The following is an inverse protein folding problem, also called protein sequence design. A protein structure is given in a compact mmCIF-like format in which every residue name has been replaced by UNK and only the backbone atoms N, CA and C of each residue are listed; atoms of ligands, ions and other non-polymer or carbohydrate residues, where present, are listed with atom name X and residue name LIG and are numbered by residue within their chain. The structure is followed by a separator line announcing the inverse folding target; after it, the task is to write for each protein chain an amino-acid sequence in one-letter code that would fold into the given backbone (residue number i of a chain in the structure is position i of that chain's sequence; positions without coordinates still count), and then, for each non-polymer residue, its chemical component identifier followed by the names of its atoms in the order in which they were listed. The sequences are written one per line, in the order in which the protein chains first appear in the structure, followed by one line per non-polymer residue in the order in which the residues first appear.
data_IF_889048289019
#
_entry.id   IF_889048289019
#
_cell.length_a   1.000
_cell.length_b   1.000
_cell.length_c   1.000
_cell.angle_alpha   90.00
_cell.angle_beta   90.00
_cell.angle_gamma   90.00
#
_symmetry.space_group_name_H-M   'P 1'
#
loop_
_entity.id
_entity.type
_entity.pdbx_description
1 polymer ?
#
# COMPACT_ATOMS: atom_id res chain seq x y z
N UNK A 1 4.63 19.98 -4.18
CA UNK A 1 3.42 21.19 -3.52
C UNK A 1 3.76 22.23 -4.76
N UNK A 2 4.95 21.94 -5.14
CA UNK A 2 4.92 23.72 -6.26
C UNK A 2 4.40 23.06 -7.63
N UNK A 3 4.44 22.48 -7.90
CA UNK A 3 3.60 22.20 -9.12
C UNK A 3 2.53 22.08 -9.17
N UNK A 4 1.97 21.55 -8.11
CA UNK A 4 0.18 21.92 -8.18
C UNK A 4 -0.38 23.15 -7.89
N UNK A 5 0.48 23.78 -7.35
CA UNK A 5 0.72 25.67 -6.88
C UNK A 5 0.27 26.18 -8.44
N UNK A 6 1.33 25.96 -9.20
CA UNK A 6 1.76 26.37 -10.43
C UNK A 6 0.35 26.04 -11.55
N UNK A 7 0.07 24.46 -11.22
CA UNK A 7 -0.95 23.61 -12.80
C UNK A 7 -2.26 23.99 -11.77
N UNK A 8 -2.70 25.35 -10.82
CA UNK A 8 -3.79 25.34 -9.92
C UNK A 8 -4.57 24.22 -10.02
N UNK A 9 -4.27 23.43 -8.94
CA UNK A 9 -4.88 22.35 -9.08
C UNK A 9 -5.65 22.53 -7.37
N UNK A 10 -6.90 22.14 -7.57
CA UNK A 10 -7.96 22.03 -6.48
C UNK A 10 -7.33 21.97 -4.83
N UNK A 11 -6.34 21.86 -4.84
CA UNK A 11 -5.33 21.69 -3.37
C UNK A 11 -6.42 22.09 -2.31
N UNK A 12 -7.67 23.23 -2.17
CA UNK A 12 -8.46 23.38 -0.76
C UNK A 12 -9.06 22.36 -0.60
N UNK A 13 -9.36 21.65 -2.07
CA UNK A 13 -10.63 20.20 -1.61
C UNK A 13 -10.03 19.28 -1.52
N UNK A 14 -8.71 18.81 -1.20
CA UNK A 14 -8.16 17.52 -0.59
C UNK A 14 -8.24 17.44 0.64
N UNK A 15 -8.97 17.80 1.29
CA UNK A 15 -9.79 17.48 2.38
C UNK A 15 -8.51 17.23 3.67
N UNK A 16 -7.90 18.38 4.18
CA UNK A 16 -7.28 18.60 5.07
C UNK A 16 -7.41 18.63 6.55
N UNK A 17 -8.39 18.33 7.11
CA UNK A 17 -9.34 18.30 8.12
C UNK A 17 -8.56 16.53 8.59
N UNK A 18 -8.30 17.05 9.54
CA UNK A 18 -7.45 15.18 10.54
C UNK A 18 -9.19 15.13 11.37
N UNK A 19 -9.57 13.92 11.24
CA UNK A 19 -10.63 13.38 11.66
C UNK A 19 -10.90 12.35 12.60
N UNK A 20 -9.49 12.01 13.16
CA UNK A 20 -9.56 10.80 13.52
C UNK A 20 -10.67 10.31 14.86
N UNK A 21 -10.67 11.16 15.40
CA UNK A 21 -11.92 11.03 16.65
C UNK A 21 -13.31 10.38 16.02
N UNK A 22 -13.66 11.22 15.11
CA UNK A 22 -14.80 10.91 14.02
C UNK A 22 -15.02 9.82 13.07
N UNK A 23 -13.51 9.54 12.72
CA UNK A 23 -13.39 8.60 11.52
C UNK A 23 -12.73 7.37 12.25
N UNK A 24 -12.12 7.20 13.53
CA UNK A 24 -11.27 6.06 14.11
C UNK A 24 -11.87 4.26 13.70
N UNK A 25 -12.94 4.05 13.46
CA UNK A 25 -13.30 2.88 13.06
C UNK A 25 -13.15 2.74 11.44
N UNK A 26 -12.65 3.62 10.76
CA UNK A 26 -12.18 4.14 9.15
C UNK A 26 -10.48 3.39 9.35
N UNK A 27 -10.24 4.26 9.93
CA UNK A 27 -8.67 4.15 10.27
C UNK A 27 -8.57 3.16 10.74
N UNK A 28 -8.93 2.23 11.81
CA UNK A 28 -8.69 1.02 12.05
C UNK A 28 -9.33 -0.23 11.11
N UNK A 29 -10.71 0.17 10.70
CA UNK A 29 -10.61 -0.63 9.35
C UNK A 29 -9.74 -0.71 8.43
N UNK A 30 -8.74 0.15 7.83
CA UNK A 30 -8.11 0.50 7.22
C UNK A 30 -6.36 -0.26 7.47
N UNK A 31 -6.55 -0.20 8.50
CA UNK A 31 -5.03 -0.88 9.32
C UNK A 31 -5.44 -2.40 9.39
N UNK A 32 -6.61 -3.31 9.47
CA UNK A 32 -7.17 -4.71 9.75
C UNK A 32 -7.10 -4.70 8.41
N UNK A 33 -7.64 -4.07 7.13
CA UNK A 33 -7.45 -5.06 6.04
C UNK A 33 -6.15 -4.90 5.03
N UNK A 34 -5.29 -3.60 5.83
CA UNK A 34 -3.28 -3.73 5.25
C UNK A 34 -3.17 -5.07 5.98
N UNK A 35 -3.41 -4.98 7.50
CA UNK A 35 -2.37 -6.12 7.89
C UNK A 35 -3.22 -7.74 7.57
N UNK A 36 -4.09 -7.83 7.39
CA UNK A 36 -4.79 -9.21 6.95
C UNK A 36 -4.63 -9.62 5.31
N UNK A 37 -4.56 -8.79 4.80
CA UNK A 37 -4.29 -9.04 3.02
C UNK A 37 -2.11 -9.63 3.24
N UNK A 38 -1.15 -8.63 3.87
CA UNK A 38 -0.39 -9.19 4.60
C UNK A 38 0.08 -10.33 5.43
N UNK A 39 -0.40 -10.84 6.05
CA UNK A 39 -1.03 -11.97 7.08
C UNK A 39 -1.29 -12.63 6.00
N UNK A 40 -2.65 -12.95 5.37
CA UNK A 40 -2.89 -13.89 4.41
C UNK A 40 -1.95 -14.27 3.29
N UNK A 41 -0.75 -13.23 2.88
CA UNK A 41 0.27 -13.76 2.00
C UNK A 41 1.29 -13.78 2.95
N UNK A 42 1.81 -13.92 3.60
CA UNK A 42 2.39 -14.49 4.78
C UNK A 42 2.28 -15.86 5.14
N UNK A 43 1.09 -16.02 5.30
CA UNK A 43 0.69 -17.75 5.86
C UNK A 43 0.34 -18.89 4.79
N UNK A 44 0.51 -18.02 3.28
CA UNK A 44 0.49 -18.65 2.10
C UNK A 44 2.29 -19.03 2.41
N UNK A 45 2.83 -17.79 1.97
CA UNK A 45 4.40 -18.22 2.07
C UNK A 45 4.38 -19.06 2.87
N UNK A 46 4.62 -19.37 4.35
CA UNK A 46 5.15 -20.21 4.96
C UNK A 46 4.41 -21.46 5.43
N UNK A 47 2.86 -21.67 4.38
CA UNK A 47 2.74 -23.12 3.97
C UNK A 47 3.70 -24.01 2.81
N UNK A 48 4.24 -23.07 2.08
CA UNK A 48 4.96 -23.53 1.02
C UNK A 48 6.27 -23.91 1.52
N UNK A 49 6.96 -22.84 2.03
CA UNK A 49 7.96 -22.75 2.88
C UNK A 49 8.21 -22.56 4.33
N UNK A 50 7.90 -23.96 5.18
CA UNK A 50 7.61 -23.99 6.23
C UNK A 50 9.00 -24.33 7.30
N UNK A 51 10.13 -24.05 6.69
CA UNK A 51 11.86 -24.13 6.99
C UNK A 51 11.88 -22.56 7.29
N UNK A 52 11.42 -21.49 6.87
CA UNK A 52 11.75 -20.43 6.94
C UNK A 52 11.06 -19.81 8.26
N UNK A 53 9.74 -20.26 8.38
CA UNK A 53 8.92 -20.43 9.90
C UNK A 53 9.84 -20.07 11.11
N UNK A 54 10.81 -20.61 11.86
CA UNK A 54 11.79 -20.45 12.73
C UNK A 54 12.06 -19.24 12.62
N UNK A 55 12.28 -18.00 11.80
CA UNK A 55 11.85 -16.82 11.60
C UNK A 55 11.09 -15.96 12.20
N UNK A 56 10.07 -16.35 12.19
CA UNK A 56 8.75 -15.66 12.15
C UNK A 56 8.60 -15.95 13.84
N UNK A 57 9.18 -16.97 14.42
CA UNK A 57 9.00 -17.59 15.91
C UNK A 57 10.09 -16.78 16.66
N UNK A 58 11.13 -15.88 16.13
CA UNK A 58 12.06 -15.58 16.93
C UNK A 58 11.79 -14.26 17.78
N UNK A 59 11.88 -14.77 18.82
CA UNK A 59 11.70 -13.06 19.47
C UNK A 59 11.94 -11.64 19.56
N UNK A 60 12.98 -11.42 19.25
CA UNK A 60 13.39 -10.29 18.70
C UNK A 60 12.85 -9.84 17.22
N UNK A 61 12.73 -10.48 16.71
CA UNK A 61 11.71 -10.46 15.36
C UNK A 61 10.31 -10.34 15.62
N UNK A 62 9.59 -10.91 16.39
CA UNK A 62 8.32 -10.81 17.10
C UNK A 62 8.25 -9.15 17.42
N UNK A 63 8.76 -8.88 18.39
CA UNK A 63 9.35 -7.96 19.53
C UNK A 63 9.42 -6.75 17.90
N UNK A 64 10.12 -6.80 16.88
CA UNK A 64 10.51 -5.58 15.77
C UNK A 64 9.02 -5.54 14.99
N UNK A 65 8.59 -6.52 14.54
CA UNK A 65 7.19 -6.64 13.86
C UNK A 65 6.67 -6.06 14.74
N UNK A 66 6.51 -6.10 16.03
CA UNK A 66 5.22 -5.09 16.96
C UNK A 66 5.21 -3.95 16.99
N UNK A 67 7.51 -3.68 17.06
CA UNK A 67 7.47 -2.08 17.03
C UNK A 67 7.10 -1.58 16.21
N UNK A 68 6.82 -1.82 14.42
CA UNK A 68 6.81 -1.91 13.37
C UNK A 68 5.14 -1.44 12.99
N UNK A 69 4.43 -2.54 13.32
CA UNK A 69 2.98 -2.20 13.33
C UNK A 69 2.36 -1.30 14.21
N UNK A 70 3.03 -0.73 15.46
CA UNK A 70 2.89 0.41 16.23
C UNK A 70 3.38 1.64 16.28
N UNK A 71 4.60 2.02 16.52
CA UNK A 71 5.33 3.07 16.71
C UNK A 71 5.53 3.49 15.30
N UNK A 72 6.16 2.40 14.44
CA UNK A 72 6.64 3.08 12.89
C UNK A 72 5.42 3.46 12.00
N UNK A 73 4.56 2.39 12.03
CA UNK A 73 3.06 3.11 11.11
C UNK A 73 3.29 4.25 11.53
N UNK A 74 2.57 5.39 13.07
CA UNK A 74 3.07 6.50 12.68
C UNK A 74 3.51 7.55 12.51
N UNK A 75 4.55 7.22 12.51
CA UNK A 75 5.81 8.16 11.80
C UNK A 75 6.69 8.00 10.30
N UNK A 76 5.79 7.03 9.78
CA UNK A 76 5.96 7.26 8.13
C UNK A 76 4.49 7.62 7.65
N UNK A 77 3.43 7.51 7.90
CA UNK A 77 2.07 7.82 8.17
C UNK A 77 2.88 9.49 7.34
N UNK A 78 3.56 10.04 8.14
CA UNK A 78 3.72 11.88 8.04
C UNK A 78 4.41 11.77 6.82
N UNK A 79 5.33 10.96 6.56
CA UNK A 79 6.12 11.04 5.25
C UNK A 79 5.12 10.97 4.03
N UNK A 80 4.28 9.84 3.98
CA UNK A 80 3.11 9.22 3.31
C UNK A 80 2.20 10.14 2.76
N UNK A 81 2.15 11.85 3.60
CA UNK A 81 1.27 12.54 3.79
C UNK A 81 1.66 13.37 2.30
N UNK A 82 3.00 13.74 1.94
CA UNK A 82 3.37 14.43 1.76
C UNK A 82 2.83 13.63 -0.39
N UNK A 83 3.25 12.92 -0.30
CA UNK A 83 2.89 11.40 -1.22
C UNK A 83 1.22 11.57 -1.73
N UNK A 84 0.59 11.45 -0.69
CA UNK A 84 -0.99 11.03 -0.96
C UNK A 84 -1.68 12.11 -1.30
N UNK A 85 -1.17 13.47 -0.74
CA UNK A 85 -1.38 14.84 -1.45
C UNK A 85 -1.55 15.00 -3.26
N UNK A 86 0.05 14.47 -3.31
CA UNK A 86 0.27 14.43 -5.10
C UNK A 86 -0.90 13.14 -5.50
N UNK A 87 -0.90 12.03 -5.10
CA UNK A 87 -1.50 10.56 -5.79
C UNK A 87 -2.96 11.03 -5.79
N UNK A 88 -2.99 11.07 -4.56
CA UNK A 88 -5.04 11.01 -4.36
C UNK A 88 -5.74 12.45 -4.23
N UNK A 89 -4.82 13.36 -4.10
CA UNK A 89 -5.42 15.07 -4.17
C UNK A 89 -5.84 15.44 -5.31
N UNK A 90 -4.44 14.83 -6.38
CA UNK A 90 -4.26 15.87 -7.55
C UNK A 90 -4.14 14.68 -8.78
N UNK A 91 -3.62 13.62 -8.67
CA UNK A 91 -3.04 12.61 -9.78
C UNK A 91 -4.14 11.71 -10.11
N UNK A 92 -4.90 10.98 -9.15
CA UNK A 92 -5.51 10.42 -9.40
C UNK A 92 -7.27 11.06 -9.43
N UNK A 93 -7.47 12.15 -8.91
CA UNK A 93 -8.43 12.48 -9.61
C UNK A 93 -8.54 12.98 -11.00
N UNK A 94 -7.66 13.28 -11.38
CA UNK A 94 -7.09 14.21 -13.03
C UNK A 94 -7.19 12.60 -13.80
N UNK A 95 -6.57 12.05 -13.43
CA UNK A 95 -6.68 10.47 -14.62
C UNK A 95 -8.16 9.78 -14.32
N UNK A 96 -9.35 9.93 -13.19
CA UNK A 96 -10.67 9.41 -12.97
C UNK A 96 -11.22 9.99 -14.11
N UNK A 97 -10.88 11.44 -14.21
CA UNK A 97 -11.83 12.22 -15.07
C UNK A 97 -11.76 11.88 -16.44
N UNK A 98 -10.32 11.81 -16.66
CA UNK A 98 -9.70 11.74 -17.81
C UNK A 98 -10.05 10.00 -19.27
N UNK A 99 -9.84 9.08 -18.18
CA UNK A 99 -9.99 8.04 -18.42
C UNK A 99 -10.67 7.02 -17.41
N UNK A 100 -11.93 7.56 -16.82
CA UNK A 100 -13.13 6.99 -16.38
C UNK A 100 -12.23 5.99 -14.90
N UNK A 101 -13.16 5.80 -13.86
CA UNK A 101 -12.64 5.56 -12.54
C UNK A 101 -12.14 4.54 -12.50
N UNK A 102 -12.11 3.40 -13.10
CA UNK A 102 -11.08 1.91 -13.06
C UNK A 102 -9.95 2.45 -14.12
N UNK A 103 -9.89 2.71 -15.33
CA UNK A 103 -8.43 3.21 -15.84
C UNK A 103 -8.39 4.03 -15.39
N UNK A 104 -8.34 5.09 -14.63
CA UNK A 104 -7.86 6.19 -13.62
C UNK A 104 -6.98 5.62 -12.49
N UNK A 105 -7.77 4.62 -12.03
CA UNK A 105 -6.61 3.76 -10.64
C UNK A 105 -5.73 3.12 -11.06
N UNK A 106 -5.96 2.25 -12.22
CA UNK A 106 -4.85 1.47 -12.17
C UNK A 106 -3.93 2.28 -13.25
N UNK A 107 -3.94 2.92 -13.94
CA UNK A 107 -2.60 4.21 -14.54
C UNK A 107 -2.11 4.98 -13.45
N UNK A 108 -2.91 5.25 -12.33
CA UNK A 108 -2.20 6.10 -11.11
C UNK A 108 -1.56 5.28 -10.15
N UNK A 109 -2.10 3.52 -10.18
CA UNK A 109 -1.06 2.49 -9.46
C UNK A 109 -0.17 2.40 -10.42
N UNK A 110 -0.15 2.18 -11.34
CA UNK A 110 0.99 1.74 -12.45
C UNK A 110 2.17 2.81 -12.69
N UNK A 111 1.76 4.15 -12.40
CA UNK A 111 2.29 5.25 -12.14
C UNK A 111 3.27 5.26 -10.70
N UNK A 112 2.76 5.33 -9.73
CA UNK A 112 3.20 5.23 -8.08
C UNK A 112 4.39 4.03 -8.45
N UNK A 113 4.00 1.91 -9.59
CA UNK A 113 4.89 1.78 -9.15
C UNK A 113 6.20 2.12 -10.20
N UNK A 114 6.48 3.38 -10.84
CA UNK A 114 7.27 3.66 -12.02
C UNK A 114 8.02 4.47 -10.75
N UNK A 115 7.46 5.35 -10.33
CA UNK A 115 8.13 6.27 -9.27
C UNK A 115 8.91 5.88 -8.44
N UNK A 116 8.61 4.54 -7.97
CA UNK A 116 9.69 3.60 -7.13
C UNK A 116 10.51 2.79 -8.09
N UNK A 117 10.87 3.02 -9.17
CA UNK A 117 11.96 2.58 -9.61
C UNK A 117 13.57 2.72 -9.27
N UNK A 118 13.40 3.71 -9.33
CA UNK A 118 14.95 4.29 -9.11
C UNK A 118 15.52 3.40 -7.73
N UNK A 119 14.28 3.34 -6.77
CA UNK A 119 14.44 2.89 -5.51
C UNK A 119 14.45 1.49 -5.19
N UNK A 120 13.54 0.89 -6.10
CA UNK A 120 13.32 -0.65 -6.03
C UNK A 120 15.23 -1.25 -6.40
N UNK A 121 15.78 -0.54 -7.74
CA UNK A 121 17.07 -0.49 -8.18
C UNK A 121 18.56 -0.60 -7.65
N UNK A 122 18.03 0.33 -5.85
CA UNK A 122 19.14 0.11 -5.17
C UNK A 122 19.11 -0.29 -3.81
N UNK A 123 19.99 -1.51 -3.77
CA UNK A 123 19.71 -2.35 -2.72
C UNK A 123 20.46 -3.79 -3.14
N UNK A 124 20.45 -4.50 -2.13
CA UNK A 124 20.97 -6.02 -2.20
C UNK A 124 20.59 -7.03 -3.45
N UNK A 125 21.17 -8.00 -3.65
CA UNK A 125 20.98 -8.93 -4.54
C UNK A 125 21.39 -8.51 -6.02
N UNK A 126 21.82 -9.28 -6.70
CA UNK A 126 21.22 -9.39 -8.53
C UNK A 126 20.95 -8.03 -8.93
N UNK A 127 21.32 -7.70 -10.20
CA UNK A 127 20.37 -6.66 -11.38
C UNK A 127 19.54 -7.49 -11.72
N UNK A 128 19.27 -9.29 -12.11
CA UNK A 128 17.96 -9.62 -12.41
C UNK A 128 17.27 -10.15 -11.49
N UNK A 129 17.73 -10.14 -10.09
CA UNK A 129 16.66 -10.83 -8.80
C UNK A 129 16.32 -9.04 -8.65
N UNK A 130 16.51 -7.69 -8.86
CA UNK A 130 16.01 -6.89 -8.46
C UNK A 130 14.92 -6.27 -9.50
N UNK A 131 15.07 -6.68 -11.06
CA UNK A 131 13.65 -6.59 -11.99
C UNK A 131 12.70 -7.85 -11.90
N UNK A 132 13.49 -8.65 -11.51
CA UNK A 132 12.71 -9.87 -11.10
C UNK A 132 11.79 -9.45 -9.97
N UNK A 133 11.83 -8.60 -9.16
CA UNK A 133 11.47 -8.55 -7.83
C UNK A 133 10.02 -7.22 -8.54
N UNK A 134 10.48 -6.29 -9.61
CA UNK A 134 9.51 -5.89 -9.86
C UNK A 134 8.15 -6.00 -10.04
N UNK A 135 8.01 -7.19 -10.29
CA UNK A 135 6.53 -7.89 -10.86
C UNK A 135 5.53 -8.04 -9.53
N UNK A 136 5.98 -8.55 -8.29
CA UNK A 136 5.19 -8.57 -7.40
C UNK A 136 5.04 -6.75 -6.62
N UNK A 137 5.95 -5.84 -6.99
CA UNK A 137 5.74 -4.83 -6.37
C UNK A 137 4.89 -3.56 -7.38
N UNK A 138 4.96 -3.57 -8.74
CA UNK A 138 3.74 -3.63 -9.50
C UNK A 138 2.66 -3.62 -9.33
N UNK A 139 2.52 -5.06 -9.34
CA UNK A 139 1.18 -5.74 -8.61
C UNK A 139 0.62 -5.37 -7.32
N UNK A 140 1.67 -4.82 -6.14
CA UNK A 140 1.09 -4.83 -5.07
C UNK A 140 1.30 -2.82 -5.33
N UNK A 141 1.78 -2.31 -6.02
CA UNK A 141 1.57 -1.16 -6.01
C UNK A 141 0.60 -0.41 -6.53
N UNK A 142 -0.15 -0.62 -7.80
CA UNK A 142 -1.61 -0.74 -8.43
C UNK A 142 -2.62 -1.33 -7.64
N UNK A 143 -2.64 -2.51 -6.92
CA UNK A 143 -3.70 -2.91 -5.90
C UNK A 143 -4.11 -1.73 -4.54
N UNK A 144 -2.62 -1.66 -3.84
CA UNK A 144 -2.75 -0.65 -2.61
C UNK A 144 -3.13 0.65 -3.24
N UNK A 145 -2.90 1.21 -4.89
CA UNK A 145 -2.99 2.25 -5.23
C UNK A 145 -4.62 2.34 -5.17
N UNK A 146 -5.44 1.60 -5.56
CA UNK A 146 -7.00 1.39 -6.24
C UNK A 146 -7.88 1.20 -4.75
N UNK A 147 -7.05 0.19 -3.49
CA UNK A 147 -7.51 0.10 -2.14
C UNK A 147 -7.64 1.48 -1.53
N UNK A 148 -6.40 2.39 -1.26
CA UNK A 148 -6.21 3.64 -0.49
C UNK A 148 -6.97 4.53 -1.60
N UNK A 149 -7.11 4.69 -3.13
CA UNK A 149 -7.62 6.15 -3.37
C UNK A 149 -9.57 5.34 -3.40
N UNK A 150 -9.74 3.88 -2.51
CA UNK A 150 -11.37 3.76 -2.38
C UNK A 150 -11.54 4.80 -0.62
N UNK A 151 -10.51 4.02 0.18
CA UNK A 151 -10.30 4.93 1.40
C UNK A 151 -10.32 6.54 1.14
N UNK A 152 -9.90 6.51 0.31
CA UNK A 152 -9.47 8.45 0.33
C UNK A 152 -11.32 8.97 -0.13
N UNK A 153 -11.63 8.13 -1.10
CA UNK A 153 -13.42 8.49 -1.63
C UNK A 153 -13.95 8.48 -1.01
N UNK A 154 -14.14 7.73 0.09
CA UNK A 154 -15.42 7.63 0.90
C UNK A 154 -14.75 7.83 2.46
N UNK A 155 -13.71 8.27 2.26
CA UNK A 155 -13.34 9.25 4.19
C UNK A 155 -13.09 10.97 3.57
N UNK A 156 -13.36 11.41 2.48
CA UNK A 156 -13.07 12.54 2.50
C UNK A 156 -12.07 13.71 3.07
N UNK A 157 -10.97 12.78 3.91
CA UNK A 157 -9.82 13.21 4.06
C UNK A 157 -8.49 12.60 3.50
N UNK A 158 -7.51 13.38 3.67
CA UNK A 158 -6.41 12.92 2.77
C UNK A 158 -5.32 12.00 4.08
N UNK A 159 -5.73 12.36 5.30
CA UNK A 159 -4.97 11.41 6.30
C UNK A 159 -5.63 10.05 6.51
N UNK A 160 -6.48 9.58 5.65
CA UNK A 160 -6.89 8.21 5.91
C UNK A 160 -6.02 7.38 5.03
N UNK A 161 -5.71 7.93 3.55
CA UNK A 161 -4.60 6.98 2.79
C UNK A 161 -3.63 7.49 3.05
N UNK A 162 -3.12 8.29 3.76
CA UNK A 162 -1.33 8.75 4.29
C UNK A 162 -1.59 7.50 5.12
N UNK A 163 -2.66 7.85 6.38
CA UNK A 163 -2.25 6.29 7.18
C UNK A 163 -2.22 5.16 7.15
N UNK A 164 -2.94 4.44 5.89
CA UNK A 164 -3.12 3.64 4.88
C UNK A 164 -1.42 3.22 4.25
N UNK A 165 -0.79 3.92 3.74
CA UNK A 165 0.44 4.24 3.20
C UNK A 165 1.32 3.64 4.09
N UNK A 166 1.76 4.86 5.14
CA UNK A 166 2.09 4.47 6.17
C UNK A 166 2.26 2.55 6.97
N UNK A 167 1.03 2.56 7.02
CA UNK A 167 1.24 1.08 7.13
C UNK A 167 1.22 -0.07 6.27
N UNK A 168 1.37 0.34 5.46
CA UNK A 168 2.15 -0.73 3.90
C UNK A 168 3.63 -0.36 3.53
N UNK A 169 4.13 0.60 4.13
CA UNK A 169 5.24 1.04 4.68
C UNK A 169 6.14 -0.07 5.65
N UNK A 170 5.61 0.53 6.70
CA UNK A 170 5.95 -0.20 8.16
C UNK A 170 6.08 -1.48 7.93
N UNK A 171 4.44 -2.26 7.28
CA UNK A 171 4.84 -3.78 7.20
C UNK A 171 5.79 -4.36 5.76
N UNK A 172 6.15 -2.99 5.10
CA UNK A 172 7.15 -3.47 3.94
C UNK A 172 8.36 -3.69 4.44
N UNK A 173 8.39 -3.36 5.88
CA UNK A 173 9.96 -3.46 6.73
C UNK A 173 10.21 -4.79 6.84
N UNK A 174 9.08 -5.62 7.34
CA UNK A 174 9.48 -6.95 7.42
C UNK A 174 10.22 -7.71 6.70
N UNK A 175 10.14 -7.52 5.37
CA UNK A 175 11.70 -8.00 4.67
C UNK A 175 12.75 -7.79 4.90
N UNK A 176 12.92 -6.24 4.96
CA UNK A 176 13.89 -5.59 5.19
C UNK A 176 14.83 -6.53 7.22
N UNK A 177 14.00 -6.44 7.63
CA UNK A 177 14.23 -7.12 9.22
C UNK A 177 14.73 -9.19 8.86
N UNK A 178 13.86 -9.24 7.47
CA UNK A 178 14.15 -10.73 7.71
C UNK A 178 15.64 -10.89 6.94
N UNK A 179 15.82 -9.85 5.74
CA UNK A 179 17.67 -9.63 5.22
C UNK A 179 18.43 -9.63 5.93
N UNK A 180 18.27 -8.15 7.31
CA UNK A 180 19.24 -8.15 8.21
C UNK A 180 19.79 -8.91 9.00
N UNK A 181 18.82 -9.48 9.80
CA UNK A 181 18.59 -10.98 10.67
C UNK A 181 19.23 -12.30 9.95
N UNK A 182 19.98 -12.23 8.97
CA UNK A 182 20.71 -13.48 7.78
C UNK A 182 19.02 -14.40 7.60
N UNK A 183 18.10 -14.12 7.75
CA UNK A 183 17.46 -15.14 7.34
C UNK A 183 17.24 -15.03 5.71
N UNK A 184 17.39 -16.63 4.52
CA UNK A 184 17.40 -15.98 3.17
C UNK A 184 15.60 -16.08 2.89
N UNK A 185 14.98 -15.34 3.03
CA UNK A 185 13.68 -15.47 2.43
C UNK A 185 13.54 -15.28 0.53
N UNK A 186 12.41 -15.82 0.06
CA UNK A 186 12.03 -15.48 -1.51
C UNK A 186 11.58 -14.39 -1.19
N UNK A 187 12.13 -12.87 -1.79
CA UNK A 187 11.54 -11.75 -1.53
C UNK A 187 10.50 -11.89 -2.38
N UNK A 188 10.78 -11.98 -3.68
CA UNK A 188 9.79 -12.54 -5.13
C UNK A 188 8.44 -12.92 -4.40
N UNK A 189 8.34 -14.09 -3.50
CA UNK A 189 7.28 -14.73 -3.13
C UNK A 189 6.74 -13.85 -2.22
N UNK A 190 7.79 -13.38 -1.26
CA UNK A 190 6.83 -13.03 0.47
C UNK A 190 7.95 -13.14 1.41
N UNK A 191 7.76 -13.49 2.47
CA UNK A 191 6.53 -13.09 3.17
C UNK A 191 5.87 -11.46 3.28
N UNK A 192 5.83 -10.71 2.83
CA UNK A 192 5.75 -8.86 3.11
C UNK A 192 4.89 -8.50 2.02
N UNK A 193 4.62 -7.56 1.61
CA UNK A 193 3.61 -6.88 1.15
C UNK A 193 3.81 -6.91 -0.37
N UNK A 194 5.59 -6.63 -0.47
CA UNK A 194 6.20 -6.95 -1.77
C UNK A 194 6.38 -8.22 -2.50
N UNK A 195 5.76 -9.09 -1.79
CA UNK A 195 5.42 -10.39 -2.37
C UNK A 195 4.62 -11.00 -3.36
N UNK A 196 4.76 -11.55 -3.98
CA UNK A 196 3.88 -12.15 -5.62
C UNK A 196 2.41 -12.46 -4.15
N UNK A 197 2.95 -13.00 -2.84
CA UNK A 197 1.49 -13.78 -2.62
C UNK A 197 0.81 -12.63 -1.88
N UNK A 198 1.04 -11.73 -1.20
CA UNK A 198 0.30 -10.87 -0.82
C UNK A 198 -0.05 -9.83 -2.02
N UNK A 199 0.66 -9.46 -2.49
CA UNK A 199 0.25 -8.60 -4.15
C UNK A 199 -1.52 -9.48 -4.84
N UNK A 200 -1.21 -10.05 -4.62
CA UNK A 200 -2.17 -11.29 -5.69
C UNK A 200 -3.55 -10.94 -4.48
N UNK A 201 -3.61 -11.42 -3.41
CA UNK A 201 -4.57 -11.52 -2.76
C UNK A 201 -4.86 -9.62 -2.40
N UNK A 202 -4.33 -8.84 -2.48
CA UNK A 202 -4.29 -7.14 -3.05
C UNK A 202 -5.10 -6.96 -3.81
N UNK A 203 -4.62 -7.51 -5.03
CA UNK A 203 -5.37 -7.64 -6.41
C UNK A 203 -6.74 -8.42 -6.34
N UNK A 204 -6.63 -8.91 -5.63
CA UNK A 204 -8.37 -9.87 -5.58
C UNK A 204 -9.50 -8.93 -5.29
N UNK A 205 -9.09 -8.85 -4.23
CA UNK A 205 -9.82 -7.12 -3.28
C UNK A 205 -9.91 -5.91 -3.66
N UNK A 206 -8.43 -5.79 -4.51
CA UNK A 206 -8.45 -4.06 -5.21
C UNK A 206 -9.66 -4.83 -6.10
N UNK A 207 -9.96 -5.71 -7.08
CA UNK A 207 -10.95 -6.01 -7.99
C UNK A 207 -12.39 -6.15 -7.38
N UNK A 208 -12.25 -6.32 -6.59
CA UNK A 208 -13.43 -7.11 -6.16
C UNK A 208 -14.24 -5.54 -5.30
N UNK A 209 -13.53 -4.74 -4.77
CA UNK A 209 -13.83 -3.86 -4.14
C UNK A 209 -14.31 -2.88 -5.20
N UNK A 210 -13.80 -2.76 -6.13
CA UNK A 210 -13.99 -2.17 -7.53
C UNK A 210 -15.24 -2.56 -8.54
N UNK A 211 -15.44 -3.60 -8.53
CA UNK A 211 -16.69 -4.13 -8.69
C UNK A 211 -18.12 -3.69 -7.53
N UNK A 212 -18.20 -3.76 -6.60
CA UNK A 212 -18.51 -3.59 -5.53
C UNK A 212 -19.05 -2.18 -5.65
N UNK A 213 -18.02 -1.31 -5.48
CA UNK A 213 -18.39 0.01 -5.87
C UNK A 213 -19.33 0.09 -7.18
N UNK A 214 -19.23 -0.17 -8.24
CA UNK A 214 -19.57 -0.31 -9.97
C UNK A 214 -21.36 -0.21 -9.82
N UNK A 215 -21.54 -1.71 -8.96
CA UNK A 215 -22.74 -1.88 -8.42
C UNK A 215 -23.09 -1.16 -7.83
N UNK A 216 -22.91 -0.64 -6.37
CA UNK A 216 -23.52 -0.03 -5.88
C UNK A 216 -23.91 1.58 -6.50
N UNK A 217 -23.42 1.94 -7.10
CA UNK A 217 -23.72 3.46 -8.27
C UNK A 217 -24.17 2.89 -8.57
N UNK A 218 -24.40 1.55 -9.64
CA UNK A 218 -26.12 1.32 -10.15
C UNK A 218 -27.13 1.34 -9.64
N UNK A 219 -26.95 1.07 -8.36
CA UNK A 219 -28.46 1.10 -7.70
C UNK A 219 -28.70 2.28 -6.81
N UNK A 220 -28.21 3.37 -7.03
CA UNK A 220 -28.21 4.34 -6.55
C UNK A 220 -27.73 4.59 -5.03
N UNK A 221 -26.82 4.00 -4.50
CA UNK A 221 -26.26 3.77 -3.16
C UNK A 221 -25.21 4.65 -2.58
N UNK A 222 -24.80 5.17 -3.56
CA UNK A 222 -23.64 6.09 -3.54
C UNK A 222 -23.75 7.69 -3.24
#
# INVERSE_FOLDING_TARGET
MVAAFLAKAPVKSIGWKLKLASKWRDYLACWLAICSIVLGGALVYFAVFPQHLAFALNPQVALQILMILTVLTLAISLSGLGEEVGWRGILYPYLKERYGRTKGRIIGGLIWAIWHFPVNMIGAGTLGERFLNLIPYYIMAISFGIILNIYYVRSKTIWLPAFGHGVIDAVAMITTVSTVSGVETFKFLGPGPTGLFSALIALVIAVWLTKREERESQQGIS
#
